data_IF_273005247980
#
_entry.id   IF_273005247980
#
_cell.length_a   1.000
_cell.length_b   1.000
_cell.length_c   1.000
_cell.angle_alpha   90.00
_cell.angle_beta   90.00
_cell.angle_gamma   90.00
#
_symmetry.space_group_name_H-M   'P 1'
#
loop_
_entity.id
_entity.type
_entity.pdbx_description
1 polymer ?
#
# COMPACT_ATOMS: atom_id res chain seq x y z
N UNK A 1 -14.06 10.78 2.22
CA UNK A 1 -13.71 10.75 0.89
C UNK A 1 -12.26 10.55 1.09
N UNK A 2 -11.49 9.61 0.80
CA UNK A 2 -9.65 9.51 1.46
C UNK A 2 -9.30 8.55 -0.19
N UNK A 3 -8.27 9.62 -0.69
CA UNK A 3 -7.04 9.22 -1.34
C UNK A 3 -5.79 8.51 -1.18
N UNK A 4 -5.09 7.45 -1.60
CA UNK A 4 -4.13 6.82 -0.77
C UNK A 4 -2.90 7.04 -2.08
N UNK A 5 -1.96 7.72 -1.59
CA UNK A 5 -0.85 8.48 -2.41
C UNK A 5 0.21 7.25 -1.96
N UNK A 6 1.12 6.38 -2.71
CA UNK A 6 2.46 5.71 -2.21
C UNK A 6 3.55 6.32 -3.67
N UNK A 7 4.17 7.04 -2.89
CA UNK A 7 5.71 7.32 -3.89
C UNK A 7 5.93 6.46 -4.39
N UNK A 8 7.54 6.58 -4.98
CA UNK A 8 8.40 5.76 -5.60
C UNK A 8 9.49 5.49 -4.35
N UNK A 9 10.57 4.99 -4.68
CA UNK A 9 12.05 4.88 -4.02
C UNK A 9 12.08 3.35 -2.96
N UNK A 10 13.06 2.31 -3.98
CA UNK A 10 12.33 0.64 -3.52
C UNK A 10 11.97 0.66 -1.80
N UNK A 11 12.94 1.30 -1.54
CA UNK A 11 13.16 0.35 -0.05
C UNK A 11 12.23 1.27 0.54
N UNK A 12 10.98 2.04 0.23
CA UNK A 12 10.01 2.46 0.81
C UNK A 12 8.61 1.24 0.44
N UNK A 13 8.79 0.66 0.08
CA UNK A 13 7.19 0.38 -0.51
C UNK A 13 7.51 -1.30 0.78
N UNK A 14 8.39 -1.64 2.00
CA UNK A 14 7.98 -2.40 2.72
C UNK A 14 7.55 -0.83 4.21
N UNK A 15 7.69 -0.29 4.19
CA UNK A 15 7.11 0.85 4.95
C UNK A 15 5.85 1.27 4.70
N UNK A 16 5.44 1.50 3.55
CA UNK A 16 4.37 1.85 2.97
C UNK A 16 3.08 0.47 3.02
N UNK A 17 3.61 -0.25 3.15
CA UNK A 17 2.45 -1.39 3.50
C UNK A 17 2.08 -1.91 4.81
N UNK A 18 3.39 -1.06 5.60
CA UNK A 18 2.93 -1.36 7.14
C UNK A 18 2.12 -0.05 7.46
N UNK A 19 2.39 0.88 6.97
CA UNK A 19 1.82 1.82 6.92
C UNK A 19 0.15 1.99 6.65
N UNK A 20 -0.23 1.15 5.48
CA UNK A 20 -0.96 1.07 5.17
C UNK A 20 -2.35 0.27 6.18
N UNK A 21 -1.50 -1.02 6.30
CA UNK A 21 -2.22 -1.63 8.04
C UNK A 21 -2.60 -1.10 9.03
N UNK A 22 -1.51 -0.07 9.35
CA UNK A 22 -1.75 0.69 10.66
C UNK A 22 -3.04 1.51 10.40
N UNK A 23 -3.23 1.98 8.81
CA UNK A 23 -4.44 2.93 8.90
C UNK A 23 -5.92 2.18 8.33
N UNK A 24 -5.80 0.90 8.38
CA UNK A 24 -6.72 0.12 8.02
C UNK A 24 -7.33 -0.54 9.34
N UNK A 25 -6.58 -0.92 10.05
CA UNK A 25 -6.72 -0.95 11.75
C UNK A 25 -7.41 0.19 12.36
N UNK A 26 -7.06 1.42 11.98
CA UNK A 26 -7.81 2.32 12.47
C UNK A 26 -9.04 3.10 12.03
N UNK A 27 -9.68 2.10 10.63
CA UNK A 27 -10.97 2.06 10.41
C UNK A 27 -10.34 3.30 9.20
N UNK A 28 -9.63 3.36 8.37
CA UNK A 28 -9.19 4.12 7.61
C UNK A 28 -10.26 3.31 6.23
N UNK A 29 -10.86 4.34 5.05
CA UNK A 29 -11.33 3.41 3.92
C UNK A 29 -10.86 4.20 2.77
N UNK A 30 -10.18 4.11 1.78
CA UNK A 30 -9.85 4.53 0.41
C UNK A 30 -10.79 4.32 -0.59
N UNK A 31 -11.11 5.71 -1.23
CA UNK A 31 -11.66 5.35 -2.32
C UNK A 31 -10.76 5.25 -3.78
N UNK A 32 -9.48 5.84 -3.65
CA UNK A 32 -8.53 5.92 -4.84
C UNK A 32 -7.08 5.55 -4.44
N UNK A 33 -6.41 5.09 -5.60
CA UNK A 33 -5.36 4.75 -4.70
C UNK A 33 -4.47 5.16 -5.84
N UNK A 34 -3.11 5.84 -5.77
CA UNK A 34 -2.33 6.64 -6.98
C UNK A 34 -1.25 5.85 -6.35
N UNK A 35 -0.09 5.26 -7.46
CA UNK A 35 1.64 4.71 -6.81
C UNK A 35 2.33 4.89 -7.98
N UNK A 36 3.74 5.36 -7.28
CA UNK A 36 4.66 5.59 -8.84
C UNK A 36 5.74 4.60 -8.30
N UNK A 37 6.28 3.87 -9.45
CA UNK A 37 7.18 2.92 -9.30
C UNK A 37 6.55 1.55 -7.68
N UNK A 38 8.07 1.70 -6.97
CA UNK A 38 7.54 0.84 -6.11
C UNK A 38 6.20 0.93 -5.83
N UNK A 39 5.59 2.07 -5.44
CA UNK A 39 4.28 2.29 -5.10
C UNK A 39 3.09 1.85 -6.15
N UNK A 40 3.12 1.61 -7.14
CA UNK A 40 2.34 1.07 -8.38
C UNK A 40 2.24 -0.68 -7.52
N UNK A 41 3.38 -1.32 -7.33
CA UNK A 41 2.95 -2.51 -6.78
C UNK A 41 2.34 -2.70 -5.48
N UNK A 42 2.37 -1.98 -4.60
CA UNK A 42 1.17 -2.03 -3.41
C UNK A 42 0.32 -1.41 -3.67
N UNK A 43 0.14 -0.43 -4.77
CA UNK A 43 -1.17 0.15 -4.77
C UNK A 43 -1.95 -0.62 -6.06
N UNK A 44 -2.11 -1.39 -6.61
CA UNK A 44 -1.68 -2.61 -7.62
C UNK A 44 -2.81 -3.73 -6.52
N UNK A 45 -1.87 -4.44 -5.99
CA UNK A 45 -2.01 -5.12 -5.00
C UNK A 45 -3.28 -4.67 -4.02
N UNK A 46 -2.56 -3.49 -3.74
CA UNK A 46 -4.41 -2.88 -2.36
C UNK A 46 -5.59 -2.59 -3.23
N UNK A 47 -5.95 -2.19 -3.61
CA UNK A 47 -6.99 -2.11 -4.66
C UNK A 47 -7.42 -3.14 -5.04
N UNK A 48 -6.77 -5.20 -5.68
CA UNK A 48 -7.21 -6.12 -5.56
C UNK A 48 -7.87 -6.88 -4.38
N UNK A 49 -7.30 -5.90 -3.61
CA UNK A 49 -7.76 -6.87 -2.30
C UNK A 49 -6.56 -7.99 -1.87
N UNK A 50 -5.60 -7.81 -2.37
CA UNK A 50 -4.57 -8.21 -1.98
C UNK A 50 -3.33 -7.77 -1.57
N UNK A 51 -3.59 -6.79 -0.39
CA UNK A 51 -2.61 -6.69 0.16
C UNK A 51 -1.56 -7.66 0.79
N UNK A 52 -1.87 -8.36 1.79
CA UNK A 52 -1.20 -9.38 2.15
C UNK A 52 -0.22 -10.30 1.62
N UNK A 53 -0.38 -10.55 0.19
CA UNK A 53 0.71 -10.90 -1.05
C UNK A 53 2.18 -9.61 -0.91
N UNK A 54 1.71 -8.22 -0.52
CA UNK A 54 2.48 -6.94 -0.23
C UNK A 54 2.90 -7.30 0.86
N UNK A 55 2.64 -7.40 1.53
CA UNK A 55 3.17 -8.19 2.91
C UNK A 55 3.98 -9.18 3.49
N UNK A 56 3.73 -10.24 2.42
CA UNK A 56 4.47 -11.28 2.66
C UNK A 56 5.75 -10.88 1.42
N UNK A 57 6.04 -10.00 0.07
CA UNK A 57 6.95 -9.59 -0.85
C UNK A 57 7.47 -8.67 -0.22
N UNK A 58 7.59 -8.26 1.03
CA UNK A 58 8.03 -6.75 2.07
C UNK A 58 9.07 -7.71 3.02
N UNK A 59 8.45 -8.97 3.75
CA UNK A 59 8.88 -9.30 4.55
C UNK A 59 10.45 -10.43 4.71
N UNK A 60 10.64 -10.60 2.82
CA UNK A 60 12.22 -11.07 2.72
C UNK A 60 13.11 -10.99 3.24
#
# INVERSE_FOLDING_TARGET
>A
MYGLVLEGGGAKGAYQIGAYFALKELGYEFEAVVGTSIGSINGALIVMGEADKALKLWKL
#
